data_IF_997306438077
#
_entry.id   IF_997306438077
#
_cell.length_a   1.000
_cell.length_b   1.000
_cell.length_c   1.000
_cell.angle_alpha   90.00
_cell.angle_beta   90.00
_cell.angle_gamma   90.00
#
_symmetry.space_group_name_H-M   'P 1'
#
loop_
_entity.id
_entity.type
_entity.pdbx_description
1 polymer ?
#
# COMPACT_ATOMS: atom_id res chain seq x y z
N UNK A 1 4.43 -11.18 -13.26
CA UNK A 1 4.50 -10.07 -12.09
C UNK A 1 5.89 -10.04 -11.77
N UNK A 2 6.80 -9.41 -11.30
CA UNK A 2 8.05 -9.40 -10.68
C UNK A 2 8.02 -9.29 -9.22
N UNK A 3 9.23 -10.12 -9.18
CA UNK A 3 9.16 -9.93 -7.08
C UNK A 3 10.36 -9.25 -6.79
N UNK A 4 10.65 -8.51 -6.28
CA UNK A 4 11.81 -7.40 -5.82
C UNK A 4 12.15 -7.65 -4.52
N UNK A 5 11.81 -8.38 -4.01
CA UNK A 5 12.37 -8.93 -2.38
C UNK A 5 13.57 -8.60 -1.68
N UNK A 6 14.51 -8.38 -2.52
CA UNK A 6 15.86 -8.01 -2.08
C UNK A 6 16.04 -6.21 -2.25
N UNK A 7 15.04 -5.68 -2.14
CA UNK A 7 14.81 -4.07 -1.98
C UNK A 7 13.69 -3.85 -0.62
N UNK A 8 14.60 -2.61 0.20
CA UNK A 8 14.31 -2.47 1.39
C UNK A 8 12.91 -1.52 1.67
N UNK A 9 13.56 -0.56 0.22
CA UNK A 9 12.33 1.09 0.31
C UNK A 9 11.93 1.45 -1.38
N UNK A 10 10.75 1.06 -1.26
CA UNK A 10 10.07 1.81 -2.29
C UNK A 10 9.44 3.00 -2.28
N UNK A 11 9.65 3.92 -3.26
CA UNK A 11 9.70 4.87 -3.26
C UNK A 11 8.73 5.56 -4.30
N UNK A 12 7.58 5.86 -3.98
CA UNK A 12 6.14 6.53 -4.95
C UNK A 12 6.38 7.18 -5.38
N UNK A 13 6.82 7.98 -6.30
CA UNK A 13 7.26 9.55 -6.76
C UNK A 13 5.62 9.99 -7.36
N UNK A 14 4.58 9.29 -8.09
CA UNK A 14 3.19 9.68 -7.66
C UNK A 14 2.36 8.06 -7.70
N UNK A 15 1.20 8.48 -6.73
CA UNK A 15 0.30 7.09 -6.75
C UNK A 15 -0.42 7.23 -7.88
N UNK A 16 -0.80 6.10 -8.63
CA UNK A 16 -1.87 5.43 -8.95
C UNK A 16 -3.45 6.06 -8.58
N UNK A 17 -3.88 6.80 -9.42
CA UNK A 17 -5.82 6.73 -8.97
C UNK A 17 -6.52 5.36 -8.32
N UNK A 18 -5.77 4.74 -9.19
CA UNK A 18 -6.79 2.67 -8.86
C UNK A 18 -5.66 2.30 -7.67
N UNK A 19 -6.79 2.37 -6.12
CA UNK A 19 -6.01 2.07 -4.98
C UNK A 19 -5.56 0.98 -5.03
N UNK A 20 -5.93 -0.22 -5.75
CA UNK A 20 -5.31 -1.67 -5.80
C UNK A 20 -4.27 -1.79 -7.10
N UNK A 21 -3.67 -0.71 -8.06
CA UNK A 21 -2.35 -0.91 -8.35
C UNK A 21 -1.44 -0.49 -7.61
N UNK A 22 -1.54 0.25 -6.87
CA UNK A 22 -0.23 0.77 -5.33
C UNK A 22 -0.53 -0.67 -4.72
N UNK A 23 -1.81 -1.27 -4.37
CA UNK A 23 -1.08 -2.24 -2.92
C UNK A 23 -0.06 -3.35 -4.13
N UNK A 24 -0.63 -3.86 -5.54
CA UNK A 24 -0.21 -4.35 -5.77
C UNK A 24 1.39 -4.16 -6.27
N UNK A 25 1.69 -3.00 -6.40
CA UNK A 25 3.14 -2.52 -6.41
C UNK A 25 3.84 -1.98 -5.04
N UNK A 26 3.12 -2.45 -4.00
CA UNK A 26 3.94 -2.48 -2.67
C UNK A 26 4.26 -4.38 -1.98
N UNK A 27 3.25 -5.06 -2.72
CA UNK A 27 3.52 -6.23 -3.01
C UNK A 27 4.75 -7.28 -3.46
N UNK A 28 5.22 -6.03 -4.20
CA UNK A 28 6.47 -6.64 -5.49
C UNK A 28 7.78 -6.83 -4.37
N UNK A 29 8.04 -6.23 -3.32
CA UNK A 29 8.41 -5.58 -2.20
C UNK A 29 8.56 -6.34 -1.16
N UNK A 30 7.12 -7.49 -0.93
CA UNK A 30 7.20 -7.81 0.37
C UNK A 30 7.26 -9.56 0.22
N UNK A 31 7.95 -10.18 0.81
CA UNK A 31 8.67 -11.38 1.12
C UNK A 31 7.41 -12.39 0.71
N UNK A 32 7.89 -13.39 -0.47
CA UNK A 32 6.89 -14.70 -0.41
C UNK A 32 6.74 -15.46 0.56
N UNK A 33 7.98 -15.52 1.59
CA UNK A 33 8.44 -16.69 2.58
C UNK A 33 8.53 -16.18 3.82
N UNK A 34 8.11 -17.39 4.85
CA UNK A 34 8.39 -16.96 6.36
C UNK A 34 9.62 -16.66 6.58
N UNK A 35 10.82 -17.40 5.54
CA UNK A 35 12.00 -17.30 6.00
C UNK A 35 12.79 -15.98 5.74
N UNK A 36 12.35 -15.69 4.40
CA UNK A 36 12.88 -14.22 3.79
C UNK A 36 12.55 -13.43 4.72
N UNK A 37 11.27 -13.27 5.00
CA UNK A 37 10.65 -12.46 6.09
C UNK A 37 10.99 -11.87 7.54
N UNK A 38 11.94 -13.12 7.91
CA UNK A 38 12.34 -13.37 9.10
C UNK A 38 14.08 -12.31 8.71
N UNK A 39 14.07 -12.01 7.51
CA UNK A 39 15.60 -11.59 7.04
C UNK A 39 15.17 -10.15 6.53
N UNK A 40 14.50 -9.83 6.19
CA UNK A 40 13.59 -8.38 6.13
C UNK A 40 14.24 -7.40 7.78
N UNK A 41 14.66 -6.68 7.65
CA UNK A 41 15.31 -5.75 8.52
C UNK A 41 14.30 -4.91 9.59
N UNK A 42 13.70 -4.02 8.23
CA UNK A 42 12.29 -2.96 8.08
C UNK A 42 12.38 -3.06 6.40
N UNK A 43 11.14 -2.52 6.29
CA UNK A 43 10.61 -2.55 4.91
C UNK A 43 10.14 -1.00 4.92
N UNK A 44 10.68 0.28 3.63
CA UNK A 44 9.90 1.65 3.96
C UNK A 44 9.34 1.53 2.41
N UNK A 45 8.41 2.21 2.78
CA UNK A 45 7.44 2.95 1.81
C UNK A 45 6.94 4.29 1.86
N UNK A 46 7.74 5.18 1.23
CA UNK A 46 8.19 6.19 1.12
C UNK A 46 6.87 7.06 0.22
N UNK A 47 5.80 7.55 -0.33
CA UNK A 47 5.08 8.33 -0.97
C UNK A 47 5.87 9.99 -1.19
N UNK A 48 6.35 10.50 -2.11
CA UNK A 48 6.23 12.27 -2.25
C UNK A 48 4.96 12.34 -2.63
N UNK A 49 4.11 13.57 -2.08
CA UNK A 49 3.08 13.96 -2.43
C UNK A 49 3.96 16.29 -2.30
N UNK A 50 3.38 16.61 -3.67
CA UNK A 50 3.96 17.86 -3.78
C UNK A 50 2.99 18.80 -3.04
N UNK A 51 3.34 19.66 -1.79
CA UNK A 51 2.58 20.38 -1.60
C UNK A 51 1.70 21.21 -2.00
N UNK A 52 0.30 21.76 -1.51
CA UNK A 52 -0.79 23.00 -2.23
C UNK A 52 -0.45 22.56 -4.13
N UNK A 53 -0.96 21.01 -4.23
CA UNK A 53 -1.27 20.85 -5.43
C UNK A 53 -2.37 19.71 -5.06
N UNK A 54 -3.07 19.52 -6.78
CA UNK A 54 -3.72 18.35 -7.03
C UNK A 54 -3.65 17.21 -6.25
N UNK A 55 -2.29 16.51 -5.99
CA UNK A 55 -1.39 15.41 -5.36
C UNK A 55 -2.08 15.40 -4.05
N UNK A 56 -2.02 16.50 -3.66
CA UNK A 56 -2.48 16.28 -1.74
C UNK A 56 -4.04 15.84 -2.13
N UNK A 57 -5.14 16.21 -2.82
CA UNK A 57 -6.56 16.15 -3.27
C UNK A 57 -6.30 14.47 -3.43
N UNK A 58 -6.10 13.85 -4.66
CA UNK A 58 -5.83 12.57 -5.03
C UNK A 58 -5.17 11.65 -3.46
N UNK A 59 -4.19 12.13 -3.05
CA UNK A 59 -3.65 11.10 -1.88
C UNK A 59 -4.58 11.20 -0.91
N UNK A 60 -5.16 12.16 -0.18
CA UNK A 60 -6.69 12.27 0.50
C UNK A 60 -7.77 10.92 0.08
N UNK A 61 -8.01 11.27 -1.23
CA UNK A 61 -8.79 10.90 -1.89
C UNK A 61 -8.65 9.16 -1.69
N UNK A 62 -7.62 8.76 -1.94
CA UNK A 62 -6.91 6.91 -1.85
C UNK A 62 -6.64 6.89 -0.57
N UNK A 63 -6.86 7.37 0.78
CA UNK A 63 -7.22 6.93 1.82
C UNK A 63 -8.16 6.96 2.26
N UNK A 64 -9.23 7.40 1.96
CA UNK A 64 -10.67 7.49 1.41
C UNK A 64 -11.27 5.93 1.05
N UNK A 65 -10.69 5.75 -0.03
CA UNK A 65 -11.04 4.22 -1.03
C UNK A 65 -10.09 3.23 -0.07
N UNK A 66 -9.21 3.33 0.33
CA UNK A 66 -8.23 2.55 1.06
C UNK A 66 -9.03 1.89 2.19
N UNK A 67 -9.59 2.86 3.28
CA UNK A 67 -11.18 2.79 3.90
C UNK A 67 -12.03 1.87 3.89
N UNK A 68 -12.57 2.33 2.84
CA UNK A 68 -14.00 1.62 2.41
C UNK A 68 -13.54 0.52 1.44
N UNK A 69 -12.39 -0.14 0.86
CA UNK A 69 -12.07 -1.40 0.25
C UNK A 69 -11.56 -2.23 1.56
N UNK A 70 -10.95 -1.79 2.56
CA UNK A 70 -10.79 -2.79 3.92
C UNK A 70 -12.07 -2.89 4.56
N UNK A 71 -12.74 -2.44 4.32
CA UNK A 71 -14.37 -2.32 4.99
C UNK A 71 -15.11 -3.44 4.17
N UNK A 72 -15.09 -3.77 2.90
CA UNK A 72 -15.50 -4.45 2.10
C UNK A 72 -15.02 -5.24 2.06
N UNK A 73 -13.24 -5.50 2.33
CA UNK A 73 -12.63 -7.31 1.99
C UNK A 73 -12.63 -7.66 3.87
N UNK A 74 -13.14 -6.70 4.67
CA UNK A 74 -12.94 -7.67 6.03
C UNK A 74 -14.42 -6.88 6.11
N UNK A 75 -15.79 -7.46 5.35
CA UNK A 75 -17.13 -7.31 6.11
C UNK A 75 -17.66 -7.96 7.33
N UNK A 76 -17.51 -9.38 7.24
CA UNK A 76 -17.53 -10.35 8.06
C UNK A 76 -17.32 -9.87 9.70
N UNK A 77 -16.20 -9.19 9.17
CA UNK A 77 -15.28 -8.74 11.12
C UNK A 77 -16.69 -8.03 11.15
N UNK A 78 -16.43 -6.94 10.60
CA UNK A 78 -17.43 -5.43 10.80
C UNK A 78 -18.85 -5.76 11.27
N UNK A 79 -19.27 -6.90 10.41
CA UNK A 79 -20.89 -7.24 11.14
C UNK A 79 -20.84 -7.80 12.78
N UNK A 80 -19.77 -8.42 12.96
CA UNK A 80 -19.18 -8.71 14.24
C UNK A 80 -19.94 -7.54 15.85
N UNK A 81 -19.14 -6.51 15.27
CA UNK A 81 -19.09 -5.58 16.04
C UNK A 81 -20.68 -4.36 15.98
N UNK A 82 -21.21 -4.64 15.85
CA UNK A 82 -22.60 -3.91 15.82
C UNK A 82 -23.83 -5.11 16.21
#
# INVERSE_FOLDING_TARGET
>A
GITLEAASTIIFVNEGLVYGDNIQCKDRILATTPEKAKQKVKQHIITLVSEHSIEEYFHEQLKLKKSSSEMINNYIKYLKTT
#
